data_IF_980898017273
#
_entry.id   IF_980898017273
#
_cell.length_a   1.000
_cell.length_b   1.000
_cell.length_c   1.000
_cell.angle_alpha   90.00
_cell.angle_beta   90.00
_cell.angle_gamma   90.00
#
_symmetry.space_group_name_H-M   'P 1'
#
loop_
_entity.id
_entity.type
_entity.pdbx_description
1 polymer ?
#
# COMPACT_ATOMS: atom_id res chain seq x y z
N UNK A 1 1.84 -26.66 11.13
CA UNK A 1 2.73 -25.57 11.37
C UNK A 1 2.08 -24.15 11.95
N UNK A 2 2.19 -24.02 12.91
CA UNK A 2 1.35 -22.93 13.65
C UNK A 2 2.99 -21.51 12.77
N UNK A 3 2.43 -20.83 12.83
CA UNK A 3 2.92 -19.66 11.93
C UNK A 3 3.68 -18.97 12.64
N UNK A 4 5.02 -18.42 13.31
CA UNK A 4 6.24 -17.67 14.25
C UNK A 4 5.51 -16.36 13.86
N UNK A 5 4.62 -15.51 14.38
CA UNK A 5 4.26 -14.34 14.61
C UNK A 5 5.49 -13.33 15.09
N UNK A 6 5.89 -12.62 14.57
CA UNK A 6 6.44 -10.96 15.30
C UNK A 6 6.10 -10.24 15.20
N UNK A 7 5.58 -9.45 16.57
CA UNK A 7 5.47 -8.31 16.41
C UNK A 7 6.56 -6.81 15.68
N UNK A 8 5.63 -5.98 15.09
CA UNK A 8 6.20 -5.08 14.50
C UNK A 8 5.80 -4.00 15.05
N UNK A 9 6.65 -2.88 15.33
CA UNK A 9 6.17 -1.41 15.78
C UNK A 9 6.89 -0.44 14.54
N UNK A 10 6.12 0.24 14.48
CA UNK A 10 5.97 1.07 12.96
C UNK A 10 5.66 2.66 13.65
N UNK A 11 5.95 3.56 13.75
CA UNK A 11 6.22 4.76 14.08
C UNK A 11 5.34 5.29 12.46
N UNK A 12 4.40 6.27 12.52
CA UNK A 12 3.60 7.06 11.70
C UNK A 12 3.78 7.99 12.27
N UNK A 13 2.91 9.42 11.42
CA UNK A 13 2.53 10.25 11.70
C UNK A 13 1.09 10.40 11.93
N UNK A 14 0.89 10.90 13.00
CA UNK A 14 -0.67 10.62 13.69
C UNK A 14 -1.80 10.84 13.01
N UNK A 15 -1.63 11.70 12.14
CA UNK A 15 -2.59 12.05 11.18
C UNK A 15 -2.88 11.70 9.79
N UNK A 16 -1.70 10.94 9.00
CA UNK A 16 -1.30 10.31 8.13
C UNK A 16 -2.14 8.39 8.46
N UNK A 17 -1.92 8.11 10.04
CA UNK A 17 -2.36 7.37 10.82
C UNK A 17 -4.03 7.73 10.75
N UNK A 18 -4.76 8.65 11.32
CA UNK A 18 -6.19 8.68 11.00
C UNK A 18 -6.69 8.51 9.98
N UNK A 19 -6.16 9.14 8.59
CA UNK A 19 -6.22 9.15 7.25
C UNK A 19 -6.58 7.28 6.91
N UNK A 20 -5.56 6.75 7.20
CA UNK A 20 -5.55 5.55 6.50
C UNK A 20 -6.41 4.58 7.24
N UNK A 21 -6.61 4.77 8.76
CA UNK A 21 -7.67 4.21 9.25
C UNK A 21 -9.15 4.25 8.65
N UNK A 22 -9.42 5.71 8.45
CA UNK A 22 -10.72 6.28 7.48
C UNK A 22 -10.74 4.92 6.55
N UNK A 23 -9.91 5.52 5.63
CA UNK A 23 -9.89 4.63 4.07
C UNK A 23 -9.71 3.40 4.11
N UNK A 24 -9.13 2.48 5.21
CA UNK A 24 -9.23 1.08 5.07
C UNK A 24 -10.78 0.28 5.60
N UNK A 25 -11.04 1.03 6.84
CA UNK A 25 -12.37 1.11 7.53
C UNK A 25 -13.09 1.04 6.09
N UNK A 26 -13.37 2.07 5.42
CA UNK A 26 -14.80 1.75 4.32
C UNK A 26 -14.25 1.08 3.34
N UNK A 27 -12.67 0.32 3.42
CA UNK A 27 -13.16 -0.61 2.34
C UNK A 27 -12.89 -2.08 3.20
N UNK A 28 -13.42 -1.68 4.82
CA UNK A 28 -13.62 -3.20 5.69
C UNK A 28 -12.95 -3.86 6.44
N UNK A 29 -11.37 -2.97 5.93
CA UNK A 29 -9.68 -3.96 7.31
C UNK A 29 -9.62 -2.53 8.21
N UNK A 30 -8.63 -3.33 9.04
CA UNK A 30 -8.26 -2.49 9.99
C UNK A 30 -6.59 -2.32 9.19
N UNK A 31 -6.23 -1.23 9.69
CA UNK A 31 -4.18 -0.90 9.23
C UNK A 31 -3.56 -2.27 8.96
N UNK A 32 -3.59 -2.77 10.09
CA UNK A 32 -2.76 -4.08 10.78
C UNK A 32 -2.85 -5.02 8.84
N UNK A 33 -4.15 -5.69 8.99
CA UNK A 33 -4.65 -6.26 7.57
C UNK A 33 -3.91 -5.70 6.41
N UNK A 34 -4.55 -4.54 6.00
CA UNK A 34 -3.64 -3.98 5.23
C UNK A 34 -2.09 -3.60 5.08
N UNK A 35 -1.61 -3.36 6.24
CA UNK A 35 0.14 -4.04 5.89
C UNK A 35 0.21 -5.26 5.62
N UNK A 36 0.04 -6.01 6.27
CA UNK A 36 0.04 -7.75 6.06
C UNK A 36 -0.08 -8.20 4.43
N UNK A 37 -1.26 -7.25 4.12
CA UNK A 37 -1.26 -7.38 2.36
C UNK A 37 0.05 -6.76 1.77
N UNK A 38 -0.01 -5.53 1.99
CA UNK A 38 1.52 -5.18 1.63
C UNK A 38 2.51 -5.64 1.25
N UNK A 39 2.93 -6.54 2.58
CA UNK A 39 3.93 -7.22 3.14
C UNK A 39 3.99 -8.19 1.76
N UNK A 40 2.84 -9.10 1.89
CA UNK A 40 2.72 -10.21 1.13
C UNK A 40 2.79 -9.77 -0.62
N UNK A 41 2.09 -8.87 -1.37
CA UNK A 41 2.25 -8.65 -2.02
C UNK A 41 3.85 -7.94 -2.61
N UNK A 42 4.29 -7.28 -2.03
CA UNK A 42 5.59 -6.36 -2.09
C UNK A 42 7.06 -8.27 -2.38
N UNK A 43 6.43 -9.29 -1.44
CA UNK A 43 7.20 -10.31 -1.18
C UNK A 43 6.63 -11.26 -3.01
N UNK A 44 5.33 -11.35 -3.26
CA UNK A 44 5.22 -12.12 -4.35
C UNK A 44 5.55 -11.75 -5.71
N UNK A 45 5.71 -10.19 -5.64
CA UNK A 45 5.95 -9.28 -6.93
C UNK A 45 7.35 -8.94 -7.14
N UNK A 46 8.17 -9.44 -5.64
CA UNK A 46 9.51 -8.70 -5.85
C UNK A 46 10.23 -7.66 -5.98
N UNK A 47 9.12 -6.79 -6.07
CA UNK A 47 8.84 -5.10 -6.02
C UNK A 47 7.80 -4.59 -5.19
N UNK A 48 7.78 -3.15 -4.91
CA UNK A 48 6.83 -2.34 -4.12
C UNK A 48 5.90 -2.63 -4.89
N UNK A 49 4.32 -2.50 -4.13
CA UNK A 49 3.21 -2.51 -4.78
C UNK A 49 2.42 -1.18 -4.82
N UNK A 50 3.41 -0.64 -5.87
CA UNK A 50 2.65 0.83 -5.72
C UNK A 50 3.49 1.64 -6.99
N UNK A 51 3.60 2.33 -7.64
CA UNK A 51 4.44 3.42 -8.59
C UNK A 51 5.28 3.92 -7.59
N UNK A 52 6.45 4.25 -7.41
CA UNK A 52 7.25 4.97 -6.49
C UNK A 52 7.46 6.08 -7.62
N UNK A 53 7.13 7.15 -7.78
CA UNK A 53 7.64 8.26 -8.20
C UNK A 53 8.33 9.43 -7.12
N UNK A 54 8.88 10.37 -7.54
CA UNK A 54 9.40 11.62 -7.04
C UNK A 54 8.37 12.98 -7.74
N UNK A 55 7.53 13.09 -6.98
CA UNK A 55 6.48 14.09 -7.63
C UNK A 55 5.50 13.47 -8.07
N UNK A 56 4.47 13.13 -7.86
CA UNK A 56 3.27 13.04 -8.17
C UNK A 56 1.99 13.55 -7.69
N UNK A 57 1.78 14.73 -7.03
CA UNK A 57 0.62 15.87 -6.85
C UNK A 57 -0.14 15.51 -8.10
N UNK A 58 -1.02 14.98 -7.65
CA UNK A 58 -2.32 14.17 -8.23
C UNK A 58 -2.71 14.93 -9.78
N UNK A 59 -2.67 13.97 -10.38
CA UNK A 59 -3.17 13.51 -11.86
C UNK A 59 -2.94 12.46 -12.77
N UNK A 60 -3.85 11.63 -12.91
CA UNK A 60 -4.67 10.23 -13.12
C UNK A 60 -3.75 10.72 -14.66
N UNK A 61 -2.16 9.51 -14.79
CA UNK A 61 -2.09 9.14 -16.35
C UNK A 61 -2.90 8.31 -16.51
N UNK A 62 -3.66 8.10 -17.06
CA UNK A 62 -4.45 7.49 -17.94
C UNK A 62 -3.94 6.64 -19.27
N UNK A 63 -3.66 5.46 -18.89
CA UNK A 63 -2.89 4.95 -20.04
C UNK A 63 -2.16 4.87 -20.89
N UNK A 64 -0.87 3.97 -21.21
CA UNK A 64 -0.44 3.66 -21.69
C UNK A 64 -1.18 3.38 -22.99
N UNK A 65 -1.50 4.48 -23.99
CA UNK A 65 -2.77 3.43 -25.39
C UNK A 65 -0.97 3.43 -26.25
N UNK A 66 0.10 2.26 -26.83
CA UNK A 66 -0.04 1.70 -27.36
C UNK A 66 0.55 2.85 -28.60
N UNK A 67 1.59 2.58 -29.57
CA UNK A 67 2.05 2.75 -30.83
C UNK A 67 1.16 2.69 -32.04
N UNK A 68 0.99 3.63 -32.91
CA UNK A 68 0.59 3.65 -33.69
C UNK A 68 1.92 4.01 -35.04
N UNK A 69 1.94 3.69 -36.28
CA UNK A 69 3.27 4.46 -36.86
C UNK A 69 3.06 5.44 -37.39
#
# INVERSE_FOLDING_TARGET
MAGKTTNITIRMDSEIKAQAEILFGELGMNLTTALNIFVRQSLREGRIPFEICLNRTSRGTAAPKLAEE
#
